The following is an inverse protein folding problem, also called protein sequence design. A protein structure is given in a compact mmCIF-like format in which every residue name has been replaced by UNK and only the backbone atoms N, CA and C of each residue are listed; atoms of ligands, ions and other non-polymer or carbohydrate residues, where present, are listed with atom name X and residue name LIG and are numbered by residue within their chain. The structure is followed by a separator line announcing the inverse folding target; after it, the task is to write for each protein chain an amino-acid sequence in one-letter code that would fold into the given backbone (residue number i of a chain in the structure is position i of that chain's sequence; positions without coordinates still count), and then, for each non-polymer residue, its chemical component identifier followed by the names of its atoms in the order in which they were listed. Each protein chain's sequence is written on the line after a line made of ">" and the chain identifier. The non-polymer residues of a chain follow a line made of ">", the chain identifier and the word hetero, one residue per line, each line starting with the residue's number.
data_IF_891235166693
#
_entry.id   IF_891235166693
#
_cell.length_a   1.000
_cell.length_b   1.000
_cell.length_c   1.000
_cell.angle_alpha   90.00
_cell.angle_beta   90.00
_cell.angle_gamma   90.00
#
_symmetry.space_group_name_H-M   'P 1'
#
loop_
_entity.id
_entity.type
_entity.pdbx_description
1 polymer ?
#
# COMPACT_ATOMS: atom_id res chain seq x y z
N UNK A 1 -56.20 35.54 -4.70
CA UNK A 1 -54.93 34.35 -5.44
C UNK A 1 -53.18 34.93 -5.65
N UNK A 2 -53.03 36.22 -5.67
CA UNK A 2 -51.86 36.89 -5.75
C UNK A 2 -50.81 36.29 -4.62
N UNK A 3 -50.93 36.08 -3.10
CA UNK A 3 -50.00 35.46 -2.03
C UNK A 3 -49.84 34.19 -1.99
N UNK A 4 -50.60 33.59 -2.77
CA UNK A 4 -49.89 31.76 -3.05
C UNK A 4 -49.30 31.36 -3.72
N UNK A 5 -48.88 32.53 -4.96
CA UNK A 5 -47.65 32.24 -5.90
C UNK A 5 -46.29 32.17 -5.32
N UNK A 6 -46.47 33.29 -4.51
CA UNK A 6 -44.83 34.09 -4.08
C UNK A 6 -44.77 32.74 -3.08
N UNK A 7 -45.11 32.39 -2.29
CA UNK A 7 -45.49 31.23 -0.90
C UNK A 7 -44.92 30.04 -1.45
N UNK A 8 -45.08 29.67 -2.79
CA UNK A 8 -44.94 28.41 -3.82
C UNK A 8 -43.39 28.54 -4.02
N UNK A 9 -42.98 29.93 -4.35
CA UNK A 9 -41.75 30.00 -5.24
C UNK A 9 -40.55 30.12 -4.08
N UNK A 10 -40.92 30.92 -2.61
CA UNK A 10 -40.04 30.32 -1.80
C UNK A 10 -40.10 29.71 -0.97
N UNK A 11 -40.97 28.37 -0.85
CA UNK A 11 -40.52 26.66 -0.74
C UNK A 11 -39.90 26.03 -1.52
N UNK A 12 -40.01 26.47 -3.20
CA UNK A 12 -39.24 25.74 -3.79
C UNK A 12 -37.75 26.05 -3.99
N UNK A 13 -37.39 27.11 -3.30
CA UNK A 13 -36.51 28.01 -3.36
C UNK A 13 -35.55 27.82 -2.07
N UNK A 14 -36.40 27.05 -1.29
CA UNK A 14 -35.60 26.76 0.23
C UNK A 14 -35.51 25.29 -0.14
N UNK A 15 -36.01 23.98 -0.79
CA UNK A 15 -35.93 22.65 -0.77
C UNK A 15 -34.93 22.55 -1.89
N UNK A 16 -34.44 23.26 -2.77
CA UNK A 16 -32.99 23.47 -4.05
C UNK A 16 -31.70 23.98 -2.85
N UNK A 17 -31.85 24.45 -1.91
CA UNK A 17 -30.93 24.63 -1.00
C UNK A 17 -29.82 23.63 0.30
N UNK A 18 -31.02 22.63 0.25
CA UNK A 18 -30.71 21.40 1.17
C UNK A 18 -29.64 19.68 0.50
N UNK A 19 -29.50 20.07 -0.62
CA UNK A 19 -29.06 19.26 -1.64
C UNK A 19 -27.58 19.28 -1.53
N UNK A 20 -27.00 20.51 -1.38
CA UNK A 20 -25.11 20.72 -1.83
C UNK A 20 -24.52 20.45 -0.54
N UNK A 21 -24.55 19.25 -0.24
CA UNK A 21 -23.68 18.50 0.77
C UNK A 21 -22.44 18.93 0.20
N UNK A 22 -21.30 19.58 1.15
CA UNK A 22 -20.19 19.59 0.33
C UNK A 22 -19.35 18.37 0.44
N UNK A 23 -19.02 18.07 -1.05
CA UNK A 23 -18.73 16.75 -1.27
C UNK A 23 -17.32 16.10 -0.65
N UNK A 24 -16.39 17.73 -0.21
CA UNK A 24 -15.00 17.93 0.10
C UNK A 24 -14.60 17.20 1.33
N UNK A 25 -15.47 16.46 2.45
CA UNK A 25 -15.37 15.95 3.38
C UNK A 25 -14.55 14.32 3.29
N UNK A 26 -14.50 13.76 2.29
CA UNK A 26 -14.27 12.51 2.14
C UNK A 26 -13.05 12.03 1.79
N UNK A 27 -12.05 13.30 1.16
CA UNK A 27 -10.58 13.36 0.36
C UNK A 27 -9.86 12.88 1.36
N UNK A 28 -10.07 13.24 2.42
CA UNK A 28 -8.91 13.63 3.81
C UNK A 28 -8.97 11.88 4.27
N UNK A 29 -10.09 11.51 4.60
CA UNK A 29 -10.08 10.57 5.00
C UNK A 29 -9.49 8.50 4.55
N UNK A 30 -9.22 9.04 3.01
CA UNK A 30 -8.11 8.40 2.46
C UNK A 30 -6.93 7.94 2.39
N UNK A 31 -5.87 9.13 2.64
CA UNK A 31 -4.95 8.70 2.81
C UNK A 31 -4.56 8.35 4.22
N UNK A 32 -4.99 9.26 5.18
CA UNK A 32 -4.73 8.59 6.59
C UNK A 32 -5.24 7.30 6.72
N UNK A 33 -6.42 7.12 6.40
CA UNK A 33 -6.77 5.50 6.28
C UNK A 33 -5.68 4.49 5.60
N UNK A 34 -4.80 4.88 4.39
CA UNK A 34 -3.95 4.61 4.04
C UNK A 34 -2.78 4.05 4.71
N UNK A 35 -2.44 5.23 5.14
CA UNK A 35 -1.20 5.59 5.96
C UNK A 35 -1.56 4.72 7.13
N UNK A 36 -2.26 4.50 7.94
CA UNK A 36 -2.98 3.62 9.15
C UNK A 36 -2.46 2.13 8.98
N UNK A 37 -2.99 2.15 7.37
CA UNK A 37 -2.94 0.78 6.83
C UNK A 37 -1.66 -0.02 6.74
N UNK A 38 -0.71 1.30 6.46
CA UNK A 38 0.57 0.67 5.60
C UNK A 38 2.02 0.31 7.17
N UNK A 39 0.93 1.68 7.69
CA UNK A 39 2.09 1.27 9.26
C UNK A 39 1.66 -0.03 9.84
N UNK A 40 0.60 -0.43 10.27
CA UNK A 40 0.04 -1.70 10.53
C UNK A 40 0.54 -2.81 9.76
N UNK A 41 0.68 -2.46 7.97
CA UNK A 41 1.25 -4.04 7.57
C UNK A 41 2.62 -3.86 7.46
N UNK A 42 3.73 -2.46 8.15
CA UNK A 42 4.96 -2.78 8.35
C UNK A 42 4.96 -3.13 9.78
N UNK A 43 4.32 -3.37 10.64
CA UNK A 43 4.56 -3.73 11.95
C UNK A 43 3.88 -5.11 11.88
N UNK A 44 2.79 -5.55 11.20
CA UNK A 44 2.67 -7.42 10.84
C UNK A 44 4.01 -7.79 10.10
N UNK A 45 4.35 -7.07 8.76
CA UNK A 45 5.25 -7.96 8.05
C UNK A 45 6.77 -8.26 8.67
N UNK A 46 6.85 -7.12 9.86
CA UNK A 46 8.38 -7.00 9.86
C UNK A 46 8.18 -8.64 11.54
N UNK A 47 7.34 -8.41 12.07
CA UNK A 47 7.18 -9.71 12.81
C UNK A 47 6.46 -11.04 11.97
N UNK A 48 6.10 -10.98 11.17
CA UNK A 48 6.05 -12.39 10.31
C UNK A 48 7.53 -12.60 9.70
N UNK A 49 8.51 -11.74 9.44
CA UNK A 49 10.10 -11.50 9.14
C UNK A 49 10.13 -12.04 10.07
N UNK A 50 10.62 -11.73 11.10
CA UNK A 50 11.30 -12.09 12.38
C UNK A 50 11.08 -13.08 13.31
N UNK A 51 9.48 -13.65 12.88
CA UNK A 51 9.64 -15.04 13.24
C UNK A 51 10.00 -16.06 12.70
N UNK A 52 10.09 -15.96 11.64
CA UNK A 52 10.57 -17.09 10.13
C UNK A 52 12.24 -17.15 10.72
N UNK A 53 12.62 -18.43 10.80
CA UNK A 53 13.99 -18.65 11.30
C UNK A 53 14.86 -18.63 10.12
N UNK A 54 16.29 -17.87 9.86
CA UNK A 54 16.96 -17.89 9.16
C UNK A 54 17.54 -18.89 8.12
N UNK A 55 17.33 -19.89 8.41
CA UNK A 55 18.04 -21.02 7.88
C UNK A 55 16.40 -21.71 7.17
N UNK A 56 15.46 -20.70 6.97
CA UNK A 56 14.43 -21.47 6.47
C UNK A 56 13.89 -20.26 5.67
N UNK A 57 14.76 -18.98 5.41
CA UNK A 57 14.63 -17.65 4.62
C UNK A 57 14.65 -18.11 3.05
N UNK A 58 15.50 -19.49 2.50
CA UNK A 58 15.22 -19.55 0.83
C UNK A 58 14.47 -20.77 1.14
N UNK A 59 13.41 -21.05 1.67
CA UNK A 59 12.08 -22.06 1.82
C UNK A 59 11.04 -21.60 0.69
N UNK A 60 10.99 -22.40 -0.35
CA UNK A 60 10.51 -22.21 -1.48
C UNK A 60 9.78 -23.29 -1.57
N UNK A 61 7.84 -22.74 -1.41
CA UNK A 61 6.60 -23.55 -1.56
C UNK A 61 7.08 -24.80 -3.05
N UNK A 62 7.37 -24.38 -4.33
CA UNK A 62 7.59 -25.09 -5.15
C UNK A 62 8.97 -24.37 -5.87
N UNK A 63 9.94 -25.16 -6.54
CA UNK A 63 11.07 -24.72 -7.67
C UNK A 63 10.71 -23.25 -7.96
N UNK A 64 9.56 -23.35 -8.93
CA UNK A 64 8.98 -22.08 -9.76
C UNK A 64 8.66 -20.82 -8.23
N UNK A 65 8.37 -20.81 -7.28
CA UNK A 65 8.12 -19.77 -6.17
C UNK A 65 9.24 -19.05 -5.91
N UNK A 66 8.62 -17.73 -5.64
CA UNK A 66 9.62 -17.17 -4.89
C UNK A 66 10.29 -17.29 -3.56
N UNK A 67 11.53 -17.74 -3.14
CA UNK A 67 11.51 -18.01 -1.66
C UNK A 67 10.47 -17.25 -0.44
N UNK A 68 10.69 -17.77 1.12
CA UNK A 68 10.64 -16.48 1.64
C UNK A 68 11.33 -15.28 1.86
N UNK A 69 12.66 -15.04 1.68
CA UNK A 69 13.46 -14.07 1.30
C UNK A 69 13.17 -13.10 0.18
N UNK A 70 12.89 -13.90 -0.79
CA UNK A 70 12.65 -13.33 -1.93
C UNK A 70 11.05 -12.50 -2.39
N UNK A 71 10.30 -13.28 -1.42
CA UNK A 71 8.80 -12.27 -1.36
C UNK A 71 8.96 -11.37 -0.63
N UNK A 72 9.70 -10.97 0.62
CA UNK A 72 10.05 -10.41 1.83
C UNK A 72 10.77 -9.02 1.26
N UNK A 73 12.04 -9.54 -0.22
CA UNK A 73 12.28 -8.07 -0.37
C UNK A 73 11.86 -7.44 -1.77
N UNK A 74 11.20 -8.21 -2.32
CA UNK A 74 9.91 -8.20 -3.51
C UNK A 74 9.02 -7.00 -3.16
N UNK A 75 8.58 -7.23 -2.07
CA UNK A 75 7.50 -6.32 -1.03
C UNK A 75 8.31 -4.74 -1.06
N UNK A 76 9.59 -4.75 -0.63
CA UNK A 76 10.14 -3.89 -0.49
C UNK A 76 10.37 -3.01 -2.49
N UNK A 77 10.73 -4.26 -2.65
CA UNK A 77 10.75 -3.62 -4.56
C UNK A 77 9.48 -2.85 -4.88
N UNK A 78 8.13 -3.38 -4.56
CA UNK A 78 7.32 -2.85 -4.88
C UNK A 78 7.00 -1.43 -4.65
N UNK A 79 6.81 -1.14 -3.13
CA UNK A 79 6.86 -0.29 -2.40
C UNK A 79 8.03 0.70 -2.95
N UNK A 80 8.99 0.82 -2.59
CA UNK A 80 10.12 1.97 -3.84
C UNK A 80 9.36 2.14 -4.72
N UNK A 81 8.94 1.25 -5.99
CA UNK A 81 8.84 1.67 -7.30
C UNK A 81 7.97 2.37 -7.48
N UNK A 82 6.36 2.07 -6.99
CA UNK A 82 5.50 2.55 -6.50
C UNK A 82 5.52 4.06 -6.28
N UNK A 83 5.65 4.20 -5.02
CA UNK A 83 6.06 5.17 -4.33
C UNK A 83 7.26 6.71 -5.18
N UNK A 84 8.35 5.64 -4.79
CA UNK A 84 9.43 6.95 -5.43
C UNK A 84 9.49 7.05 -6.81
N UNK A 85 9.35 5.91 -7.62
CA UNK A 85 9.27 6.09 -9.24
C UNK A 85 8.22 6.33 -9.89
N UNK A 86 7.20 5.50 -9.41
CA UNK A 86 5.79 5.83 -10.37
C UNK A 86 4.98 7.07 -10.17
N UNK A 87 5.02 7.27 -8.76
CA UNK A 87 3.94 8.12 -8.52
C UNK A 87 5.02 9.73 -8.43
N UNK A 88 6.07 9.21 -7.59
CA UNK A 88 7.26 10.36 -7.19
C UNK A 88 8.10 11.21 -8.72
N UNK A 89 8.15 10.35 -9.70
CA UNK A 89 9.03 11.07 -11.18
C UNK A 89 10.53 10.09 -10.86
N UNK A 90 10.95 9.75 -9.47
CA UNK A 90 12.13 9.48 -9.51
C UNK A 90 12.43 8.37 -10.81
N UNK A 91 13.45 8.11 -11.31
CA UNK A 91 14.10 6.95 -12.39
C UNK A 91 13.44 5.85 -11.70
N UNK A 92 13.17 4.63 -12.31
CA UNK A 92 12.92 3.43 -12.02
C UNK A 92 14.26 2.44 -11.50
N UNK A 93 14.52 2.19 -10.21
CA UNK A 93 15.80 1.06 -10.06
C UNK A 93 15.99 -0.02 -11.38
N UNK A 94 16.77 -0.25 -11.21
CA UNK A 94 17.52 -1.86 -12.27
C UNK A 94 17.15 -2.95 -11.84
N UNK A 95 16.22 -3.53 -12.13
CA UNK A 95 16.20 -4.87 -11.15
C UNK A 95 17.45 -5.61 -11.69
N UNK A 96 18.36 -5.84 -12.82
CA UNK A 96 19.19 -6.41 -13.32
C UNK A 96 20.51 -5.66 -12.35
N UNK A 97 20.83 -4.98 -11.90
CA UNK A 97 21.95 -4.38 -11.64
C UNK A 97 21.97 -3.60 -9.98
N UNK A 98 20.50 -3.75 -9.83
CA UNK A 98 20.07 -3.25 -8.09
C UNK A 98 20.18 -4.30 -7.12
N UNK A 99 21.05 -3.92 -5.82
CA UNK A 99 21.62 -4.88 -4.77
C UNK A 99 21.12 -4.89 -3.90
N UNK A 100 20.19 -3.49 -3.71
CA UNK A 100 19.70 -2.94 -2.55
C UNK A 100 18.12 -3.30 -1.73
N UNK A 101 17.60 -4.16 -2.99
CA UNK A 101 16.06 -4.19 -2.88
C UNK A 101 16.18 -6.01 -3.34
N UNK A 102 17.58 -6.52 -3.36
CA UNK A 102 17.25 -8.11 -3.34
C UNK A 102 17.88 -8.77 -2.07
N UNK A 103 17.78 -9.91 -2.61
CA UNK A 103 18.25 -10.74 -1.47
C UNK A 103 20.10 -11.39 -0.69
N UNK A 104 20.06 -11.03 -2.56
CA UNK A 104 22.22 -11.46 -2.57
C UNK A 104 22.68 -10.87 -1.21
N UNK A 105 23.53 -11.48 -0.88
CA UNK A 105 24.35 -10.97 0.35
C UNK A 105 23.99 -10.32 1.41
N UNK A 106 22.55 -10.46 1.82
CA UNK A 106 22.19 -10.45 3.34
C UNK A 106 21.72 -11.08 3.83
N UNK A 107 21.76 -10.77 5.14
CA UNK A 107 21.42 -11.66 6.17
C UNK A 107 20.23 -11.33 6.75
N UNK A 108 19.16 -12.22 7.21
CA UNK A 108 17.88 -11.47 8.15
C UNK A 108 17.71 -10.32 8.72
N UNK A 109 18.65 -9.91 9.28
CA UNK A 109 18.66 -8.64 9.87
C UNK A 109 18.77 -7.75 8.90
N UNK A 110 19.41 -7.87 7.82
CA UNK A 110 19.80 -6.71 6.77
C UNK A 110 18.65 -6.44 6.18
N UNK A 111 17.93 -7.95 5.64
CA UNK A 111 16.70 -7.70 4.66
C UNK A 111 15.61 -6.53 5.87
N UNK A 112 15.11 -7.67 7.07
CA UNK A 112 14.28 -6.83 8.17
C UNK A 112 14.56 -5.12 7.88
N UNK A 113 15.94 -4.92 8.34
CA UNK A 113 16.40 -3.14 8.36
C UNK A 113 16.13 -2.55 6.96
N UNK A 114 16.28 -3.12 5.85
CA UNK A 114 15.97 -3.05 4.60
C UNK A 114 14.45 -2.28 4.19
N UNK A 115 13.54 -3.50 4.62
CA UNK A 115 12.34 -3.31 4.30
C UNK A 115 11.59 -2.55 5.28
N UNK A 116 12.22 -2.13 6.78
CA UNK A 116 11.68 -0.97 7.90
C UNK A 116 11.55 0.23 7.07
N UNK A 117 13.43 0.16 6.53
CA UNK A 117 13.50 1.57 6.02
C UNK A 117 12.41 1.63 4.60
N UNK A 118 12.40 0.81 4.02
CA UNK A 118 11.39 0.89 2.44
C UNK A 118 9.77 1.44 3.37
N UNK A 119 9.57 1.03 4.18
CA UNK A 119 8.54 1.63 4.34
C UNK A 119 8.05 2.71 5.30
N UNK A 120 9.29 3.20 5.80
CA UNK A 120 9.82 4.36 6.46
C UNK A 120 9.46 5.77 5.23
N UNK A 121 10.22 5.27 4.09
CA UNK A 121 10.12 6.13 2.69
C UNK A 121 8.95 5.84 2.38
N UNK A 122 8.49 4.98 2.06
CA UNK A 122 7.04 5.47 1.61
C UNK A 122 6.00 5.77 2.33
N UNK A 123 5.72 5.36 3.35
CA UNK A 123 4.88 6.34 4.66
C UNK A 123 5.22 8.26 4.25
N UNK A 124 6.72 8.37 4.92
CA UNK A 124 6.90 9.47 4.02
C UNK A 124 6.54 10.31 3.19
N UNK A 125 7.18 9.50 2.10
CA UNK A 125 6.43 9.95 0.90
C UNK A 125 4.81 10.19 0.52
N UNK A 126 4.28 9.46 1.00
CA UNK A 126 2.41 9.12 1.15
C UNK A 126 2.10 10.63 1.97
N UNK A 127 2.67 10.58 3.53
CA UNK A 127 1.97 11.77 3.97
C UNK A 127 2.48 13.40 3.67
N UNK A 128 3.44 13.45 3.04
CA UNK A 128 3.68 14.55 2.01
C UNK A 128 3.34 14.27 0.42
N UNK A 129 2.01 13.61 0.22
CA UNK A 129 1.95 13.70 -1.06
C UNK A 129 0.53 14.77 -1.05
N UNK A 130 0.99 15.41 -2.43
CA UNK A 130 -0.31 16.28 -2.43
C UNK A 130 -2.01 15.64 -2.75
N UNK A 131 -2.40 15.40 -1.97
CA UNK A 131 -4.26 14.72 -1.92
C UNK A 131 -4.79 14.98 -3.48
N UNK A 132 -4.70 16.52 -4.11
CA UNK A 132 -5.33 16.64 -5.02
C UNK A 132 -4.81 16.55 -6.30
N UNK A 133 -3.70 15.58 -6.44
CA UNK A 133 -3.13 14.93 -7.14
C UNK A 133 -3.26 13.36 -7.12
N UNK A 134 -4.29 13.15 -6.35
CA UNK A 134 -4.72 11.20 -6.21
C UNK A 134 -5.64 10.96 -7.63
N UNK A 135 -6.25 11.69 -7.88
CA UNK A 135 -7.10 11.47 -9.45
C UNK A 135 -6.28 11.68 -10.93
N UNK A 136 -4.97 12.51 -10.35
CA UNK A 136 -3.87 12.06 -11.62
C UNK A 136 -3.82 10.88 -12.18
N UNK A 137 -3.68 10.35 -13.44
CA UNK A 137 -3.76 9.11 -13.86
C UNK A 137 -2.30 8.83 -14.72
N UNK A 138 -1.69 7.85 -14.48
CA UNK A 138 -0.91 7.31 -14.87
C UNK A 138 -0.88 5.80 -15.98
N UNK A 139 0.32 5.70 -16.33
CA UNK A 139 0.04 4.44 -17.06
C UNK A 139 0.73 3.25 -16.10
N UNK A 140 -0.22 2.42 -15.68
CA UNK A 140 0.14 0.93 -15.02
C UNK A 140 0.46 -0.15 -16.20
N UNK A 141 1.18 -0.46 -16.20
CA UNK A 141 1.20 -1.51 -17.12
C UNK A 141 0.53 -1.68 -18.75
N UNK A 142 0.27 -0.35 -18.96
CA UNK A 142 -0.40 -0.14 -20.42
C UNK A 142 -1.94 -0.21 -19.91
N UNK A 143 -2.54 -0.19 -18.60
CA UNK A 143 -3.85 0.44 -18.12
C UNK A 143 -3.81 1.62 -17.29
N UNK A 144 -4.20 2.70 -17.86
CA UNK A 144 -4.51 3.66 -17.29
C UNK A 144 -5.56 4.02 -15.95
N UNK A 145 -4.14 4.69 -15.06
CA UNK A 145 -4.87 4.31 -13.15
C UNK A 145 -4.37 5.63 -12.93
N UNK A 146 -5.64 5.84 -11.88
CA UNK A 146 -5.21 7.05 -10.89
C UNK A 146 -4.12 6.46 -10.18
N UNK A 147 -3.82 7.66 -9.63
CA UNK A 147 -2.60 7.54 -8.05
C UNK A 147 -3.08 6.87 -6.97
N UNK A 148 -4.45 7.55 -6.77
CA UNK A 148 -5.56 6.49 -5.47
C UNK A 148 -5.50 5.02 -6.22
N UNK A 149 -6.04 5.09 -7.36
CA UNK A 149 -5.91 3.28 -7.56
C UNK A 149 -4.24 2.21 -7.62
N UNK A 150 -3.51 2.93 -7.85
CA UNK A 150 -2.24 2.62 -8.11
C UNK A 150 -1.47 2.13 -6.11
N UNK A 151 -2.14 3.29 -5.35
CA UNK A 151 -2.22 3.19 -3.92
C UNK A 151 -2.48 1.59 -3.53
N UNK A 152 -3.86 1.77 -3.84
CA UNK A 152 -5.08 0.32 -3.68
C UNK A 152 -3.70 -0.84 -4.03
N UNK A 153 -3.89 -0.87 -5.43
CA UNK A 153 -2.73 -2.19 -5.99
C UNK A 153 -1.71 -2.26 -5.11
N UNK A 154 -0.62 -1.14 -4.36
CA UNK A 154 0.40 -1.16 -3.77
C UNK A 154 0.01 -2.40 -2.94
N UNK A 155 -1.23 -1.85 -1.79
CA UNK A 155 -1.84 -2.40 -0.75
C UNK A 155 -1.94 -4.09 -0.75
N UNK A 156 -2.74 -3.90 -2.47
CA UNK A 156 -2.68 -5.67 -2.81
C UNK A 156 -1.77 -6.47 -3.12
N UNK A 157 -0.75 -5.82 -3.18
CA UNK A 157 0.66 -6.83 -3.43
C UNK A 157 1.39 -7.25 -2.44
N UNK A 158 1.38 -6.07 -1.37
CA UNK A 158 1.66 -6.65 -0.18
C UNK A 158 1.38 -7.17 0.64
N UNK A 159 -0.32 -7.28 0.33
CA UNK A 159 -1.22 -8.93 1.23
C UNK A 159 -0.67 -10.03 0.38
N UNK A 160 -0.57 -9.80 -0.90
CA UNK A 160 -0.56 -10.99 -1.95
C UNK A 160 0.65 -11.41 -1.05
N UNK A 161 1.68 -10.87 -1.20
CA UNK A 161 3.51 -11.60 -1.23
C UNK A 161 3.64 -12.14 0.27
N UNK A 162 2.91 -11.01 1.18
CA UNK A 162 2.97 -11.54 2.95
C UNK A 162 1.99 -12.97 3.13
N UNK A 163 0.83 -12.72 2.21
CA UNK A 163 -0.11 -14.25 2.07
C UNK A 163 0.64 -15.52 2.11
N UNK A 164 1.97 -15.50 0.89
CA UNK A 164 2.46 -16.19 0.32
C UNK A 164 3.92 -17.01 1.56
N UNK A 165 4.10 -15.66 2.10
CA UNK A 165 5.08 -16.31 3.51
C UNK A 165 4.56 -16.98 4.74
N UNK A 166 3.07 -16.52 5.00
CA UNK A 166 2.70 -17.09 5.84
C UNK A 166 2.14 -18.23 5.54
N UNK A 167 1.95 -18.78 4.41
CA UNK A 167 1.86 -20.31 4.04
C UNK A 167 2.91 -21.01 4.13
N UNK A 168 4.15 -20.14 4.03
CA UNK A 168 5.51 -20.79 3.81
C UNK A 168 6.00 -21.38 5.05
N UNK A 169 5.36 -20.56 6.35
CA UNK A 169 5.57 -20.63 7.87
C UNK A 169 4.91 -21.86 8.63
N UNK A 170 3.77 -22.03 7.59
CA UNK A 170 2.83 -23.06 7.99
C UNK A 170 3.40 -24.58 7.61
N UNK A 171 4.14 -24.58 6.23
CA UNK A 171 4.36 -25.52 5.50
C UNK A 171 5.75 -25.90 6.03
N UNK A 172 6.72 -24.71 6.69
CA UNK A 172 7.52 -25.43 8.14
C UNK A 172 7.38 -25.98 9.38
N UNK A 173 5.95 -25.66 9.71
CA UNK A 173 5.43 -26.20 11.15
C UNK A 173 5.29 -25.17 11.96
N UNK A 174 5.14 -24.23 11.54
CA UNK A 174 5.38 -22.68 12.45
C UNK A 174 3.85 -22.12 12.60
N UNK A 175 3.47 -21.55 13.52
CA UNK A 175 2.30 -20.67 13.85
C UNK A 175 2.49 -19.38 13.31
N UNK A 176 1.82 -18.73 12.20
CA UNK A 176 1.68 -17.46 11.87
C UNK A 176 1.98 -16.51 13.12
N UNK A 177 2.37 -15.13 13.23
CA UNK A 177 2.05 -14.30 14.15
C UNK A 177 0.40 -13.57 14.10
N UNK A 178 -0.29 -13.32 14.87
CA UNK A 178 -1.69 -13.17 14.81
C UNK A 178 -1.83 -11.95 13.96
N UNK A 179 -2.84 -11.86 13.34
CA UNK A 179 -3.24 -11.18 12.30
C UNK A 179 -3.65 -9.72 13.18
N UNK A 180 -2.60 -8.49 12.74
CA UNK A 180 -3.08 -7.40 14.07
C UNK A 180 -3.72 -6.07 13.37
N UNK A 181 -3.74 -6.18 11.91
CA UNK A 181 -4.15 -4.90 10.62
C UNK A 181 -5.62 -4.55 11.12
N UNK A 182 -5.67 -3.39 11.57
CA UNK A 182 -6.81 -2.62 12.18
C UNK A 182 -7.19 -3.32 13.96
N UNK A 183 -6.69 -3.73 14.30
CA UNK A 183 -6.94 -3.89 15.77
C UNK A 183 -6.65 -3.32 17.07
#
# INVERSE_FOLDING_TARGET
>A
MKNIKHLLILTSAMLLSSFVQPIFAQENDFVKEYLERLEKSKEYLILVAETMPEDKYEFKATPESMSFAENLMHIGWAMDWHSQSLMGGREARDWNTDTELKVDNKSKKEMIAKISETFDKTIEFISNFDQDRLEERLDYFGADRTKRQILLLLADHITHHRGQMLVYMRLNGMKPPRYVLYQ
#
